data_IF_749825064306
#
_entry.id   IF_749825064306
#
_cell.length_a   1.000
_cell.length_b   1.000
_cell.length_c   1.000
_cell.angle_alpha   90.00
_cell.angle_beta   90.00
_cell.angle_gamma   90.00
#
_symmetry.space_group_name_H-M   'P 1'
#
loop_
_entity.id
_entity.type
_entity.pdbx_description
1 polymer ?
#
# COMPACT_ATOMS: atom_id res chain seq x y z
N UNK A 1 6.92 11.47 -1.66
CA UNK A 1 6.25 9.92 -2.84
C UNK A 1 5.02 10.59 -2.99
N UNK A 2 4.58 10.40 -4.31
CA UNK A 2 3.01 10.30 -4.30
C UNK A 2 2.34 9.12 -4.37
N UNK A 3 1.28 8.86 -4.39
CA UNK A 3 0.09 7.85 -4.45
C UNK A 3 0.62 6.86 -5.59
N UNK A 4 0.94 8.20 -7.05
CA UNK A 4 1.05 6.99 -8.42
C UNK A 4 2.20 6.41 -8.40
N UNK A 5 3.43 6.59 -7.35
CA UNK A 5 4.42 5.97 -6.77
C UNK A 5 4.01 4.49 -6.41
N UNK A 6 3.23 4.52 -5.09
CA UNK A 6 2.81 3.64 -4.36
C UNK A 6 2.02 2.50 -5.21
N UNK A 7 1.00 3.03 -6.20
CA UNK A 7 0.28 2.16 -7.18
C UNK A 7 1.44 1.91 -8.35
N UNK A 8 2.10 1.86 -8.53
CA UNK A 8 3.21 1.89 -9.21
C UNK A 8 3.81 0.30 -8.92
N UNK A 9 4.59 0.32 -7.40
CA UNK A 9 4.88 -0.74 -6.42
C UNK A 9 4.26 -2.01 -6.30
N UNK A 10 2.80 -1.73 -5.96
CA UNK A 10 2.03 -2.46 -5.32
C UNK A 10 1.69 -3.49 -7.18
N UNK A 11 1.52 -2.56 -8.35
CA UNK A 11 1.55 -3.01 -9.69
C UNK A 11 2.16 -3.75 -10.07
N UNK A 12 3.73 -3.90 -9.89
CA UNK A 12 4.69 -4.00 -10.25
C UNK A 12 4.75 -5.19 -9.30
N UNK A 13 4.21 -5.18 -8.19
CA UNK A 13 5.25 -6.42 -7.07
C UNK A 13 3.83 -7.56 -7.05
N UNK A 14 2.80 -7.53 -7.52
CA UNK A 14 1.96 -8.07 -7.75
C UNK A 14 1.56 -8.60 -9.21
N UNK A 15 2.33 -8.35 -10.14
CA UNK A 15 2.53 -8.95 -11.42
C UNK A 15 0.81 -8.12 -12.11
N UNK A 16 0.14 -7.14 -11.59
CA UNK A 16 -1.23 -6.76 -11.70
C UNK A 16 -1.72 -5.84 -13.25
N UNK A 17 -2.85 -6.30 -13.90
CA UNK A 17 -3.20 -5.61 -15.05
C UNK A 17 -4.21 -4.80 -14.59
N UNK A 18 -4.18 -3.62 -15.32
CA UNK A 18 -5.21 -2.16 -15.23
C UNK A 18 -6.20 -2.79 -14.54
N UNK A 19 -6.80 -3.84 -15.48
CA UNK A 19 -7.90 -4.41 -15.17
C UNK A 19 -8.01 -4.84 -14.30
N UNK A 20 -7.21 -5.49 -13.50
CA UNK A 20 -6.79 -6.12 -12.22
C UNK A 20 -7.07 -5.29 -11.17
N UNK A 21 -6.24 -3.95 -11.03
CA UNK A 21 -6.15 -3.04 -10.15
C UNK A 21 -7.60 -2.32 -10.00
N UNK A 22 -8.13 -1.80 -10.97
CA UNK A 22 -9.38 -2.06 -10.97
C UNK A 22 -10.57 -2.68 -10.02
N UNK A 23 -10.59 -4.24 -10.39
CA UNK A 23 -11.12 -4.98 -9.88
C UNK A 23 -10.62 -5.47 -8.09
N UNK A 24 -9.62 -5.05 -7.45
CA UNK A 24 -9.57 -5.16 -6.68
C UNK A 24 -9.83 -4.39 -5.53
N UNK A 25 -9.49 -2.72 -6.16
CA UNK A 25 -10.06 -1.60 -5.73
C UNK A 25 -11.71 -1.86 -5.42
N UNK A 26 -12.51 -2.15 -6.44
CA UNK A 26 -13.94 -2.50 -6.42
C UNK A 26 -14.50 -3.58 -5.26
N UNK A 27 -13.21 -4.20 -4.35
CA UNK A 27 -13.74 -5.16 -3.85
C UNK A 27 -14.07 -4.57 -2.33
N UNK A 28 -13.09 -2.96 -2.43
CA UNK A 28 -13.88 -2.25 -0.96
C UNK A 28 -14.88 -1.38 -1.32
N UNK A 29 -15.23 -0.90 -2.23
CA UNK A 29 -16.45 -0.36 -2.67
C UNK A 29 -16.45 -0.71 -4.18
N UNK A 30 -17.68 -1.58 -4.53
CA UNK A 30 -18.18 -1.69 -5.40
C UNK A 30 -18.73 -0.60 -6.69
N UNK A 31 -19.27 0.43 -5.77
CA UNK A 31 -19.97 1.56 -6.79
C UNK A 31 -18.60 2.62 -7.15
N UNK A 32 -17.33 2.38 -6.43
CA UNK A 32 -16.08 3.35 -7.02
C UNK A 32 -16.17 3.81 -8.57
N UNK A 33 -16.31 4.79 -8.82
CA UNK A 33 -16.24 5.25 -10.34
C UNK A 33 -14.81 5.43 -10.91
N UNK A 34 -14.25 4.03 -11.23
CA UNK A 34 -13.15 3.63 -11.04
C UNK A 34 -12.72 2.95 -12.56
N UNK A 35 -12.26 3.00 -13.67
CA UNK A 35 -12.25 2.41 -14.71
C UNK A 35 -10.76 2.06 -15.22
N UNK A 36 -10.43 1.57 -16.37
CA UNK A 36 -9.07 0.84 -16.45
C UNK A 36 -8.53 2.05 -17.02
N UNK A 37 -9.38 3.20 -17.52
CA UNK A 37 -8.53 4.39 -18.64
C UNK A 37 -8.49 5.84 -17.60
N UNK A 38 -8.76 5.34 -16.30
CA UNK A 38 -8.14 5.72 -14.70
C UNK A 38 -7.06 5.52 -14.56
N UNK A 39 -6.36 4.18 -14.22
CA UNK A 39 -5.52 3.50 -14.08
C UNK A 39 -4.53 3.67 -15.04
N UNK A 40 -5.07 3.59 -16.51
CA UNK A 40 -4.24 4.30 -17.31
C UNK A 40 -3.11 5.16 -17.26
N UNK A 41 -4.26 6.19 -16.56
CA UNK A 41 -3.83 7.83 -16.34
C UNK A 41 -2.60 8.00 -15.48
N UNK A 42 -2.94 7.13 -14.40
CA UNK A 42 -2.29 7.77 -12.89
C UNK A 42 -0.85 6.88 -13.34
N UNK A 43 -0.75 5.93 -14.45
CA UNK A 43 0.62 5.24 -14.67
C UNK A 43 1.40 5.80 -16.03
N UNK A 44 1.18 7.02 -16.40
CA UNK A 44 1.54 7.94 -17.20
C UNK A 44 2.79 8.26 -16.01
N UNK A 45 3.68 9.16 -17.32
CA UNK A 45 4.96 9.95 -16.72
C UNK A 45 4.29 11.18 -15.91
N UNK A 46 4.68 11.98 -14.86
CA UNK A 46 4.24 13.25 -14.71
C UNK A 46 4.07 14.16 -15.51
N UNK A 47 5.01 14.25 -16.58
CA UNK A 47 5.37 15.02 -17.56
C UNK A 47 4.45 14.81 -19.02
N UNK A 48 3.77 13.81 -18.85
CA UNK A 48 2.55 13.60 -20.16
C UNK A 48 1.20 14.00 -19.90
N UNK A 49 0.73 15.00 -21.24
CA UNK A 49 -0.26 15.42 -20.62
C UNK A 49 -1.54 14.78 -20.24
N UNK A 50 -1.74 13.58 -20.54
CA UNK A 50 -3.14 12.97 -20.10
C UNK A 50 -2.48 12.09 -18.51
N UNK A 51 -1.23 12.59 -17.93
CA UNK A 51 -1.29 12.43 -16.89
C UNK A 51 -2.35 12.54 -15.76
N UNK A 52 -2.70 11.73 -14.93
CA UNK A 52 -3.73 12.27 -13.32
C UNK A 52 -3.36 11.56 -12.45
N UNK A 53 -3.09 12.69 -11.72
CA UNK A 53 -2.75 12.17 -10.27
C UNK A 53 -3.85 11.25 -9.06
N UNK A 54 -3.54 10.61 -8.50
CA UNK A 54 -4.30 9.08 -8.08
C UNK A 54 -4.70 9.89 -6.73
N UNK A 55 -5.64 10.15 -6.34
CA UNK A 55 -6.31 10.35 -4.83
C UNK A 55 -6.00 9.68 -3.89
N UNK A 56 -6.07 10.16 -2.40
CA UNK A 56 -6.32 9.27 -1.48
C UNK A 56 -7.38 8.64 -1.56
N UNK A 57 -8.35 9.00 -2.18
CA UNK A 57 -9.75 7.83 -2.03
C UNK A 57 -9.57 6.69 -2.84
N UNK A 58 -8.83 6.82 -4.39
CA UNK A 58 -8.73 5.68 -4.72
C UNK A 58 -7.72 5.06 -4.04
N UNK A 59 -6.15 5.60 -3.40
CA UNK A 59 -5.35 4.33 -3.30
C UNK A 59 -6.03 3.95 -2.17
N UNK A 60 -6.42 4.50 -1.11
CA UNK A 60 -7.03 3.98 -0.07
C UNK A 60 -8.29 2.67 0.29
N UNK A 61 -8.95 2.88 -1.04
CA UNK A 61 -9.68 2.28 -1.34
C UNK A 61 -9.29 0.91 -2.20
N UNK A 62 -7.97 0.58 -2.96
CA UNK A 62 -7.12 -0.36 -3.59
C UNK A 62 -6.33 -0.83 -2.32
N UNK A 63 -5.84 0.23 -1.08
CA UNK A 63 -5.18 -1.34 -0.17
C UNK A 63 -6.22 -1.89 0.70
N UNK A 64 -7.16 -0.92 0.63
CA UNK A 64 -8.48 -2.30 1.75
C UNK A 64 -8.83 -3.40 0.84
N UNK A 65 -8.91 -2.73 -0.87
CA UNK A 65 -9.11 -3.81 -1.64
C UNK A 65 -8.47 -5.01 -1.76
N UNK A 66 -6.82 -4.72 -1.44
CA UNK A 66 -6.20 -5.66 -1.74
C UNK A 66 -5.71 -6.57 -0.24
N UNK A 67 -6.24 -5.73 0.92
CA UNK A 67 -6.38 -6.57 1.89
C UNK A 67 -7.39 -7.78 1.78
N UNK A 68 -8.61 -7.70 1.61
CA UNK A 68 -9.46 -8.69 0.95
C UNK A 68 -8.85 -9.31 -0.03
N UNK A 69 -8.48 -8.92 -0.90
CA UNK A 69 -8.08 -9.97 -2.24
C UNK A 69 -6.94 -10.95 -1.31
N UNK A 70 -6.30 -10.79 -0.59
CA UNK A 70 -5.22 -11.63 0.24
C UNK A 70 -5.81 -12.19 1.05
N UNK A 71 -6.85 -11.64 1.77
CA UNK A 71 -7.06 -12.50 3.07
C UNK A 71 -8.27 -12.90 3.00
N UNK A 72 -8.90 -12.59 2.16
CA UNK A 72 -10.77 -12.46 2.26
C UNK A 72 -11.25 -11.47 3.20
N UNK A 73 -12.95 -11.73 2.80
CA UNK A 73 -13.56 -10.86 4.10
C UNK A 73 -13.81 -11.81 5.09
N UNK A 74 -13.73 -10.58 6.15
CA UNK A 74 -14.33 -11.48 7.69
C UNK A 74 -15.57 -10.93 7.93
N UNK A 75 -17.14 -11.44 7.65
CA UNK A 75 -18.22 -11.05 7.27
C UNK A 75 -18.76 -10.95 8.98
N UNK A 76 -17.91 -11.53 9.53
CA UNK A 76 -18.31 -11.62 11.31
C UNK A 76 -18.10 -10.05 12.07
N UNK A 77 -17.52 -9.09 11.15
CA UNK A 77 -17.35 -8.04 11.68
C UNK A 77 -17.68 -7.16 10.90
N UNK A 78 -17.92 -6.18 11.26
CA UNK A 78 -19.06 -4.79 10.81
C UNK A 78 -17.41 -4.47 10.16
N UNK A 79 -18.28 -4.15 8.62
CA UNK A 79 -17.11 -3.17 7.51
C UNK A 79 -16.51 -2.21 8.23
N UNK A 80 -15.34 -1.69 8.28
CA UNK A 80 -14.43 -0.70 8.78
C UNK A 80 -14.88 0.63 7.65
N UNK A 81 -15.21 1.64 7.60
CA UNK A 81 -14.44 2.64 7.20
C UNK A 81 -13.41 2.76 6.57
N UNK A 82 -13.57 2.90 5.23
CA UNK A 82 -11.87 3.28 4.33
C UNK A 82 -12.06 5.14 4.65
N UNK A 83 -10.30 4.76 4.92
CA UNK A 83 -9.81 5.79 5.61
C UNK A 83 -9.75 6.89 4.33
N UNK A 84 -9.82 8.25 5.05
CA UNK A 84 -9.92 9.52 3.69
C UNK A 84 -8.95 10.00 3.38
N UNK A 85 -7.80 10.01 4.25
CA UNK A 85 -6.31 10.36 3.88
C UNK A 85 -5.34 9.00 3.80
N UNK A 86 -4.34 9.33 2.91
CA UNK A 86 -3.55 8.22 2.70
C UNK A 86 -2.01 8.64 3.08
N UNK A 87 -1.26 8.39 4.67
CA UNK A 87 -0.08 8.35 5.13
C UNK A 87 0.87 7.23 4.54
N UNK A 88 2.50 7.52 4.70
CA UNK A 88 2.57 6.88 4.72
C UNK A 88 3.04 4.95 5.31
N UNK A 89 2.72 5.56 6.68
CA UNK A 89 2.19 4.60 8.21
C UNK A 89 0.74 4.25 7.55
N UNK A 90 -0.10 4.30 7.08
CA UNK A 90 -0.94 3.79 6.52
C UNK A 90 -0.48 2.66 5.17
N UNK A 91 0.41 3.27 4.82
CA UNK A 91 0.74 1.91 3.56
C UNK A 91 1.27 1.00 3.94
N UNK A 92 2.40 1.31 5.14
CA UNK A 92 2.95 0.31 5.51
C UNK A 92 2.13 -0.55 6.23
N UNK A 93 1.33 -0.45 7.22
CA UNK A 93 -0.20 -0.66 7.81
C UNK A 93 -1.18 -1.59 6.97
N UNK A 94 -1.69 -1.60 5.85
CA UNK A 94 -2.49 -1.62 4.88
C UNK A 94 -1.20 -3.00 4.48
N UNK A 95 -0.29 -2.94 3.70
CA UNK A 95 0.98 -3.70 3.32
C UNK A 95 0.77 -4.91 4.11
N UNK A 96 1.34 -4.62 5.47
CA UNK A 96 1.59 -5.80 6.36
C UNK A 96 0.49 -6.37 6.58
N UNK A 97 -0.96 -6.29 6.59
CA UNK A 97 -2.08 -7.04 7.23
C UNK A 97 -2.22 -7.85 5.72
N UNK A 98 -2.04 -6.87 4.22
CA UNK A 98 -2.57 -8.07 3.50
C UNK A 98 -1.43 -9.00 3.08
N UNK A 99 -0.33 -8.83 3.63
CA UNK A 99 0.80 -10.03 3.48
C UNK A 99 1.19 -10.70 4.55
N UNK A 100 -0.17 -11.00 5.55
CA UNK A 100 0.31 -11.28 6.95
C UNK A 100 1.98 -11.32 7.54
N UNK A 101 2.40 -9.90 7.43
CA UNK A 101 4.15 -9.66 8.00
C UNK A 101 4.04 -9.42 9.35
N UNK A 102 4.74 -10.52 10.06
CA UNK A 102 5.06 -10.74 11.13
C UNK A 102 6.02 -9.49 11.43
N UNK A 103 6.97 -9.04 12.89
CA UNK A 103 7.85 -8.43 13.14
C UNK A 103 9.39 -9.11 12.18
N UNK A 104 9.51 -10.16 12.67
CA UNK A 104 10.34 -11.18 12.21
C UNK A 104 10.12 -10.80 10.15
N UNK A 105 9.63 -10.62 9.93
CA UNK A 105 9.31 -10.74 8.50
C UNK A 105 9.44 -8.90 8.03
N UNK A 106 8.96 -8.21 8.51
CA UNK A 106 9.49 -6.56 8.89
C UNK A 106 10.46 -6.42 8.57
N UNK A 107 11.51 -7.06 9.64
CA UNK A 107 12.60 -6.71 9.37
C UNK A 107 13.08 -7.26 8.49
N UNK A 108 13.24 -8.36 8.22
CA UNK A 108 13.54 -9.11 6.59
C UNK A 108 13.37 -8.50 5.22
N UNK A 109 12.44 -7.48 5.39
CA UNK A 109 12.06 -6.44 3.74
C UNK A 109 13.00 -5.35 4.33
N UNK A 110 12.73 -4.90 5.35
CA UNK A 110 13.67 -3.63 5.43
C UNK A 110 14.94 -4.03 5.40
N UNK A 111 15.48 -4.82 5.97
CA UNK A 111 17.62 -5.54 5.22
C UNK A 111 17.33 -5.92 3.88
N UNK A 112 16.76 -7.01 3.33
CA UNK A 112 16.66 -6.84 2.39
C UNK A 112 16.49 -5.83 0.70
N UNK A 113 16.35 -4.60 1.55
CA UNK A 113 16.27 -3.30 0.72
C UNK A 113 17.71 -3.03 1.40
N UNK A 114 18.69 -2.96 1.92
CA UNK A 114 19.54 -2.89 2.01
C UNK A 114 19.96 -1.36 3.49
N UNK A 115 18.53 -1.49 4.08
CA UNK A 115 17.89 -0.75 5.26
C UNK A 115 17.99 -1.24 6.73
N UNK A 116 18.58 -1.87 7.43
CA UNK A 116 18.15 -2.44 8.58
C UNK A 116 17.76 -2.00 9.59
N UNK A 117 16.31 -2.29 10.41
CA UNK A 117 15.43 -1.46 10.89
C UNK A 117 15.99 -1.54 12.72
N UNK A 118 15.83 -0.93 13.67
CA UNK A 118 15.67 -1.59 14.69
C UNK A 118 14.47 -2.05 15.43
N UNK A 119 14.30 -2.67 16.10
CA UNK A 119 13.26 -3.48 16.99
C UNK A 119 12.08 -2.31 17.53
N UNK A 120 12.87 -0.97 18.35
CA UNK A 120 11.77 -0.37 18.66
C UNK A 120 11.24 1.05 17.94
N UNK A 121 12.40 1.19 16.26
CA UNK A 121 11.79 2.00 15.52
C UNK A 121 10.78 1.67 14.26
N UNK A 122 10.62 0.28 14.25
CA UNK A 122 9.69 -0.67 13.64
C UNK A 122 8.49 -0.63 14.55
N UNK A 123 8.32 -0.63 15.57
CA UNK A 123 7.22 -0.95 16.46
C UNK A 123 6.78 0.50 16.30
N UNK A 124 7.07 1.82 16.68
CA UNK A 124 6.80 3.13 16.98
C UNK A 124 6.36 3.38 15.44
N UNK A 125 6.28 3.04 14.31
CA UNK A 125 5.99 3.14 12.92
C UNK A 125 4.54 2.55 13.04
N UNK A 126 4.36 1.50 14.01
CA UNK A 126 2.96 0.92 13.84
C UNK A 126 2.00 1.18 14.90
N UNK A 127 2.50 2.08 15.82
CA UNK A 127 1.88 2.51 16.79
C UNK A 127 0.62 3.66 16.08
N UNK A 128 -0.35 3.87 17.35
CA UNK A 128 -1.80 4.95 16.77
C UNK A 128 -0.57 6.19 16.73
N UNK A 129 -0.85 6.94 15.95
CA UNK A 129 -0.84 8.29 15.67
C UNK A 129 -0.89 9.24 17.05
N UNK A 130 -1.67 9.03 17.54
CA UNK A 130 -1.67 9.89 18.98
C UNK A 130 -0.69 9.36 20.42
N UNK A 131 -0.30 8.30 20.19
CA UNK A 131 1.08 7.70 21.01
C UNK A 131 2.49 8.86 21.33
N UNK A 132 2.70 9.11 21.99
CA UNK A 132 4.24 9.93 22.14
C UNK A 132 5.05 9.23 21.58
N UNK A 133 5.36 7.78 21.15
CA UNK A 133 6.61 7.04 20.38
C UNK A 133 5.95 6.59 19.17
N UNK A 134 4.88 7.19 18.88
CA UNK A 134 4.90 6.80 17.42
C UNK A 134 5.51 7.92 16.54
N UNK A 135 6.13 6.91 15.17
CA UNK A 135 7.05 7.69 14.41
C UNK A 135 6.66 7.67 12.54
N UNK A 136 6.59 9.20 12.43
CA UNK A 136 6.16 9.10 10.76
C UNK A 136 6.94 8.46 9.89
N UNK A 137 6.67 7.55 9.06
CA UNK A 137 7.05 6.94 8.03
C UNK A 137 7.83 8.00 7.24
N UNK A 138 8.93 8.33 6.54
CA UNK A 138 9.79 8.84 5.79
C UNK A 138 9.24 8.62 4.19
N UNK A 139 9.15 9.38 3.55
CA UNK A 139 9.70 8.81 2.10
C UNK A 139 10.50 7.91 1.92
N UNK A 140 11.60 8.32 1.84
CA UNK A 140 12.87 7.34 2.06
C UNK A 140 12.47 5.51 2.68
N UNK A 141 12.01 5.44 3.55
CA UNK A 141 11.59 4.41 4.40
C UNK A 141 10.87 3.58 3.87
N UNK A 142 9.74 4.43 3.39
CA UNK A 142 8.63 3.78 2.46
C UNK A 142 8.85 3.03 1.41
N UNK A 143 9.90 3.95 0.17
CA UNK A 143 11.09 3.06 -0.79
C UNK A 143 11.35 1.99 -0.40
N UNK A 144 12.13 2.19 0.57
CA UNK A 144 12.78 0.75 0.42
C UNK A 144 12.26 -0.43 1.57
N UNK A 145 11.07 -0.33 2.46
CA UNK A 145 9.74 -1.13 2.23
C UNK A 145 9.55 -1.72 1.22
N UNK A 146 9.16 -0.85 0.14
CA UNK A 146 8.46 -1.63 -0.85
C UNK A 146 9.07 -2.30 -1.99
N UNK A 147 10.55 -1.34 -2.08
CA UNK A 147 11.60 -2.66 -2.51
C UNK A 147 12.17 -3.69 -2.02
N UNK A 148 12.09 -3.77 -0.66
CA UNK A 148 11.94 -4.99 -0.18
C UNK A 148 10.78 -6.01 0.08
N UNK A 149 9.80 -5.72 0.13
CA UNK A 149 8.84 -6.34 -0.14
C UNK A 149 8.41 -7.07 -1.60
N UNK A 150 8.59 -6.08 -2.69
CA UNK A 150 8.86 -6.51 -3.59
C UNK A 150 9.71 -7.99 -4.33
N UNK A 151 10.88 -7.61 -3.94
CA UNK A 151 12.18 -8.62 -4.06
C UNK A 151 11.19 -9.63 -2.89
N UNK A 152 10.82 -9.69 -2.08
CA UNK A 152 10.32 -11.02 -1.34
C UNK A 152 9.16 -11.51 -2.00
N UNK A 153 8.74 -10.75 -2.44
CA UNK A 153 7.01 -11.07 -3.20
C UNK A 153 7.26 -12.16 -4.02
N UNK A 154 8.34 -11.19 -5.61
CA UNK A 154 8.30 -11.50 -6.58
C UNK A 154 9.49 -12.98 -6.32
N UNK A 155 10.17 -12.82 -4.87
CA UNK A 155 11.56 -14.13 -4.91
C UNK A 155 12.43 -13.79 -5.68
N UNK A 156 12.54 -12.46 -6.37
CA UNK A 156 13.92 -11.96 -6.59
C UNK A 156 14.87 -11.61 -5.97
#
# INVERSE_FOLDING_TARGET
MINNDVLRSIRYMLDLSDIKVVEITKLAEPAIPLEKADVLAFLRREDDPDYVACSDHVLAHLLDGLVIHCRGRNERLPARPVEKRVTNNLVLKKLRVAFELKDVDLHDVFAAAGLPISKPEMTALFRQPSHHNYRVCGDQLLRNFLKGLTLRVRGA
#
